data_IF_577296230811
#
_entry.id   IF_577296230811
#
_cell.length_a   1.000
_cell.length_b   1.000
_cell.length_c   1.000
_cell.angle_alpha   90.00
_cell.angle_beta   90.00
_cell.angle_gamma   90.00
#
_symmetry.space_group_name_H-M   'P 1'
#
loop_
_entity.id
_entity.type
_entity.pdbx_description
1 polymer ?
#
# COMPACT_ATOMS: atom_id res chain seq x y z
N UNK A 1 -7.06 -6.80 -33.56
CA UNK A 1 -8.23 -7.28 -32.47
C UNK A 1 -8.12 -7.94 -32.38
N UNK A 2 -6.95 -8.46 -31.45
CA UNK A 2 -6.55 -9.84 -31.05
C UNK A 2 -5.55 -10.03 -30.34
N UNK A 3 -6.62 -10.87 -28.97
CA UNK A 3 -5.82 -11.43 -27.47
C UNK A 3 -5.75 -10.25 -26.41
N UNK A 4 -6.78 -9.06 -26.05
CA UNK A 4 -7.13 -9.06 -24.94
C UNK A 4 -7.40 -9.96 -23.74
N UNK A 5 -6.72 -10.89 -23.19
CA UNK A 5 -6.90 -11.64 -22.33
C UNK A 5 -7.24 -10.84 -21.21
N UNK A 6 -8.32 -11.90 -20.18
CA UNK A 6 -8.91 -10.91 -19.04
C UNK A 6 -8.42 -10.79 -18.23
N UNK A 7 -6.82 -10.68 -18.85
CA UNK A 7 -5.85 -10.46 -17.51
C UNK A 7 -5.55 -9.41 -17.66
N UNK A 8 -5.09 -8.78 -18.53
CA UNK A 8 -4.74 -7.09 -19.15
C UNK A 8 -5.68 -5.99 -19.12
N UNK A 9 -7.24 -6.49 -19.24
CA UNK A 9 -8.53 -5.76 -19.10
C UNK A 9 -8.30 -5.62 -17.18
N UNK A 10 -8.58 -6.48 -16.70
CA UNK A 10 -8.46 -6.45 -15.17
C UNK A 10 -7.38 -5.52 -14.47
N UNK A 11 -5.89 -5.55 -15.39
CA UNK A 11 -4.72 -4.70 -14.77
C UNK A 11 -4.65 -3.36 -15.31
N UNK A 12 -5.80 -3.20 -16.47
CA UNK A 12 -5.86 -1.82 -16.96
C UNK A 12 -7.20 -1.40 -15.69
N UNK A 13 -8.33 -2.19 -15.49
CA UNK A 13 -9.26 -1.57 -14.85
C UNK A 13 -8.68 -1.28 -13.17
N UNK A 14 -7.81 -2.00 -12.65
CA UNK A 14 -7.56 -1.84 -11.13
C UNK A 14 -6.24 -1.00 -10.73
N UNK A 15 -5.39 -0.84 -11.66
CA UNK A 15 -4.27 -0.28 -11.49
C UNK A 15 -4.25 1.59 -12.30
N UNK A 16 -4.48 0.98 -13.35
CA UNK A 16 -4.10 2.30 -14.68
C UNK A 16 -5.42 2.78 -14.28
N UNK A 17 -6.73 3.01 -14.54
CA UNK A 17 -7.55 3.49 -14.74
C UNK A 17 -8.12 3.89 -13.22
N UNK A 18 -7.78 3.22 -12.83
CA UNK A 18 -8.57 3.30 -10.89
C UNK A 18 -7.91 4.92 -10.60
N UNK A 19 -8.35 5.70 -10.65
CA UNK A 19 -8.58 7.24 -9.96
C UNK A 19 -8.48 7.00 -8.11
N UNK A 20 -9.04 6.20 -7.37
CA UNK A 20 -8.84 6.05 -5.89
C UNK A 20 -7.65 5.39 -5.61
N UNK A 21 -6.72 5.07 -6.59
CA UNK A 21 -5.72 4.66 -6.33
C UNK A 21 -4.42 5.86 -6.58
N UNK A 22 -4.44 6.51 -6.91
CA UNK A 22 -3.57 7.66 -7.81
C UNK A 22 -4.26 9.05 -6.87
N UNK A 23 -5.65 9.52 -6.57
CA UNK A 23 -6.12 10.62 -5.99
C UNK A 23 -6.83 10.41 -4.83
N UNK A 24 -6.53 9.26 -4.01
CA UNK A 24 -7.03 8.97 -2.67
C UNK A 24 -5.74 8.49 -1.78
N UNK A 25 -5.08 7.29 -2.38
CA UNK A 25 -4.67 6.60 -1.55
C UNK A 25 -2.89 6.89 -1.48
N UNK A 26 -2.72 8.00 -2.54
CA UNK A 26 -1.56 8.03 -3.13
C UNK A 26 -0.92 9.04 -3.23
N UNK A 27 -1.75 10.34 -2.87
CA UNK A 27 -1.56 11.50 -2.90
C UNK A 27 -0.22 12.20 -2.90
N UNK A 28 0.11 12.64 -1.78
CA UNK A 28 1.38 12.74 -0.72
C UNK A 28 2.65 12.15 -1.46
N UNK A 29 2.47 10.87 -1.84
CA UNK A 29 4.14 10.64 -2.45
C UNK A 29 4.03 11.13 -3.88
N UNK A 30 2.81 11.35 -4.39
CA UNK A 30 1.92 11.56 -6.13
C UNK A 30 2.54 13.24 -6.17
N UNK A 31 2.03 14.14 -5.37
CA UNK A 31 3.06 15.44 -5.44
C UNK A 31 4.64 15.31 -5.17
N UNK A 32 5.14 14.60 -4.54
CA UNK A 32 6.20 15.21 -4.03
C UNK A 32 7.43 14.62 -5.38
N UNK A 33 7.11 13.43 -5.96
CA UNK A 33 7.61 12.87 -6.92
C UNK A 33 7.04 13.19 -8.58
N UNK A 34 6.01 13.69 -8.57
CA UNK A 34 5.21 13.77 -10.21
C UNK A 34 6.55 14.28 -11.15
N UNK A 35 7.40 15.17 -10.90
CA UNK A 35 8.28 15.50 -11.76
C UNK A 35 9.51 14.62 -11.93
N UNK A 36 9.59 13.31 -11.44
CA UNK A 36 10.96 13.31 -11.94
C UNK A 36 10.68 11.16 -12.02
N UNK A 37 10.76 10.57 -13.20
CA UNK A 37 10.38 9.17 -13.26
C UNK A 37 11.14 8.25 -12.23
N UNK A 38 12.73 9.12 -12.23
CA UNK A 38 13.97 7.99 -11.69
C UNK A 38 13.39 8.04 -10.35
N UNK A 39 13.04 9.41 -9.21
CA UNK A 39 12.68 9.51 -7.81
C UNK A 39 11.46 8.37 -7.81
N UNK A 40 10.78 8.56 -8.72
CA UNK A 40 9.12 7.81 -8.27
C UNK A 40 9.39 6.65 -8.55
N UNK A 41 10.19 5.76 -9.10
CA UNK A 41 10.94 4.51 -9.23
C UNK A 41 11.29 4.48 -7.78
N UNK A 42 12.06 5.33 -7.23
CA UNK A 42 12.80 4.45 -5.74
C UNK A 42 11.93 4.68 -5.00
N UNK A 43 11.15 5.67 -5.04
CA UNK A 43 9.98 5.91 -3.89
C UNK A 43 9.19 4.52 -3.65
N UNK A 44 8.96 4.42 -5.21
CA UNK A 44 7.43 2.92 -5.00
C UNK A 44 8.49 1.73 -4.53
N UNK A 45 9.55 1.47 -4.93
CA UNK A 45 10.53 0.58 -4.20
C UNK A 45 10.38 0.42 -2.77
N UNK A 46 10.26 1.37 -2.41
CA UNK A 46 10.60 1.76 -1.18
C UNK A 46 9.73 1.54 -0.06
N UNK A 47 8.34 2.06 -0.64
CA UNK A 47 7.04 1.97 -0.02
C UNK A 47 7.03 0.23 0.22
N UNK A 48 6.78 0.09 -1.39
CA UNK A 48 6.50 -1.80 -1.70
C UNK A 48 7.17 -2.87 -0.12
N UNK A 49 8.60 -1.95 -0.38
CA UNK A 49 9.29 -2.70 0.80
C UNK A 49 8.63 -2.64 2.34
N UNK A 50 8.63 -1.86 2.70
CA UNK A 50 8.20 -1.44 4.23
C UNK A 50 7.03 -1.65 4.55
N UNK A 51 6.14 -1.99 3.36
CA UNK A 51 4.73 -2.50 3.21
C UNK A 51 4.44 -3.78 3.37
N UNK A 52 5.69 -4.77 2.86
CA UNK A 52 5.81 -5.99 3.32
C UNK A 52 6.01 -6.44 4.41
N UNK A 53 7.32 -5.73 4.59
CA UNK A 53 8.06 -5.73 6.12
C UNK A 53 6.61 -5.30 7.30
N UNK A 54 5.90 -4.86 6.89
CA UNK A 54 4.98 -4.19 8.18
C UNK A 54 3.85 -5.52 8.22
N UNK A 55 3.76 -5.70 6.84
CA UNK A 55 2.70 -6.24 7.13
C UNK A 55 2.51 -8.15 7.38
N UNK A 56 4.07 -8.56 7.77
CA UNK A 56 4.21 -10.07 8.88
C UNK A 56 4.32 -9.30 10.42
N UNK A 57 4.74 -7.76 10.56
CA UNK A 57 4.45 -7.72 11.66
C UNK A 57 3.09 -7.19 12.23
N UNK A 58 2.01 -6.67 11.64
CA UNK A 58 1.32 -6.53 11.78
C UNK A 58 0.15 -7.79 11.95
N UNK A 59 0.77 -8.71 11.51
CA UNK A 59 -0.28 -10.25 11.51
C UNK A 59 0.01 -10.90 12.98
N UNK A 60 1.33 -10.86 13.23
CA UNK A 60 1.52 -10.90 14.49
C UNK A 60 1.14 -9.81 15.67
N UNK A 61 0.75 -8.70 15.62
CA UNK A 61 0.14 -7.86 16.69
C UNK A 61 -1.15 -8.29 16.26
N UNK A 62 -1.92 -8.70 15.54
CA UNK A 62 -3.46 -9.16 15.56
C UNK A 62 -3.59 -10.00 16.01
N UNK A 63 -3.06 -11.21 15.92
CA UNK A 63 -3.25 -12.47 16.72
C UNK A 63 -2.89 -12.52 17.91
N UNK A 64 -2.08 -11.47 18.77
CA UNK A 64 -2.42 -10.78 19.78
C UNK A 64 -2.86 -10.09 20.67
N UNK A 65 -3.77 -9.12 19.98
CA UNK A 65 -5.25 -8.35 19.77
C UNK A 65 -5.76 -8.94 19.79
N UNK A 66 -6.44 -10.18 19.28
CA UNK A 66 -7.50 -11.16 19.38
C UNK A 66 -7.39 -11.82 20.87
N UNK A 67 -6.48 -12.27 21.15
CA UNK A 67 -5.88 -13.38 22.53
C UNK A 67 -6.55 -12.08 23.77
N UNK A 68 -5.96 -11.02 23.28
CA UNK A 68 -6.28 -9.72 24.78
C UNK A 68 -8.05 -9.12 24.22
N UNK A 69 -8.82 -9.53 23.35
CA UNK A 69 -10.17 -9.22 23.18
C UNK A 69 -10.47 -7.42 23.49
N UNK A 70 -9.12 -6.78 22.48
CA UNK A 70 -9.16 -5.72 22.32
C UNK A 70 -8.93 -5.26 21.05
N UNK A 71 -10.09 -5.38 20.17
CA UNK A 71 -9.79 -5.10 18.57
C UNK A 71 -9.96 -3.77 18.55
N UNK A 72 -10.61 -2.94 19.09
CA UNK A 72 -10.39 -1.65 18.56
C UNK A 72 -8.96 -0.90 18.63
N UNK A 73 -7.92 -1.45 19.29
CA UNK A 73 -6.99 -1.17 18.89
C UNK A 73 -5.55 -1.74 17.63
N UNK A 74 -6.43 -2.20 16.93
CA UNK A 74 -5.71 -2.72 15.90
C UNK A 74 -5.30 -1.72 14.83
N UNK A 75 -6.38 -0.71 14.34
CA UNK A 75 -5.98 0.46 13.66
C UNK A 75 -4.80 1.30 14.45
N UNK A 76 -5.00 1.68 15.52
CA UNK A 76 -3.96 2.52 16.10
C UNK A 76 -2.78 1.69 16.40
N UNK A 77 -2.73 0.32 16.10
CA UNK A 77 -1.62 -0.26 16.27
C UNK A 77 -0.91 -0.66 14.86
N UNK A 78 -1.89 -0.61 13.79
CA UNK A 78 -1.25 -0.78 12.55
C UNK A 78 -0.54 0.60 12.09
N UNK A 79 -1.40 1.96 12.13
CA UNK A 79 -0.69 3.17 11.92
C UNK A 79 0.67 3.15 12.91
N UNK A 80 1.17 2.67 14.00
CA UNK A 80 2.17 3.43 14.70
C UNK A 80 3.47 2.19 14.36
N UNK A 81 2.80 0.59 14.15
CA UNK A 81 3.67 -0.02 13.15
C UNK A 81 4.09 0.92 12.22
N UNK A 82 3.28 0.91 10.58
CA UNK A 82 4.13 1.75 9.06
C UNK A 82 4.80 2.58 10.35
N UNK A 83 4.59 3.60 11.11
CA UNK A 83 5.06 5.03 11.24
C UNK A 83 6.53 4.74 11.92
N UNK A 84 6.56 3.79 12.72
CA UNK A 84 8.12 3.57 13.23
C UNK A 84 9.37 2.55 11.97
N UNK A 85 8.02 1.87 11.26
CA UNK A 85 9.55 1.61 10.70
C UNK A 85 10.07 2.29 8.68
N UNK A 86 9.31 3.85 8.87
CA UNK A 86 9.60 4.71 8.05
C UNK A 86 10.80 5.42 8.34
#
# INVERSE_FOLDING_TARGET
MSDQSVWTIFLNASLVNNFVLAYFLGICPFLGVSGRLETASRMGGAVTFVMVITSVFVTGINALLAAIDAPYLALISFIAVIASAV
#
